data_IF_988487404944
#
_entry.id   IF_988487404944
#
_cell.length_a   1.000
_cell.length_b   1.000
_cell.length_c   1.000
_cell.angle_alpha   90.00
_cell.angle_beta   90.00
_cell.angle_gamma   90.00
#
_symmetry.space_group_name_H-M   'P 1'
#
loop_
_entity.id
_entity.type
_entity.pdbx_description
1 polymer ?
#
# COMPACT_ATOMS: atom_id res chain seq x y z
N UNK A 1 19.25 -13.12 10.31
CA UNK A 1 18.30 -13.00 11.15
C UNK A 1 17.80 -12.03 10.56
N UNK A 2 16.25 -11.77 11.26
CA UNK A 2 15.25 -10.81 10.77
C UNK A 2 15.57 -10.13 11.82
N UNK A 3 15.24 -8.28 11.67
CA UNK A 3 15.70 -7.80 12.61
C UNK A 3 14.38 -7.44 13.48
N UNK A 4 14.73 -6.74 15.18
CA UNK A 4 13.49 -7.44 15.85
C UNK A 4 13.79 -5.97 16.80
N UNK A 5 11.85 -5.58 17.23
CA UNK A 5 12.31 -4.35 18.13
C UNK A 5 11.58 -3.51 17.71
N UNK A 6 12.04 -2.08 18.57
CA UNK A 6 11.39 -0.74 18.02
C UNK A 6 12.80 0.10 18.34
N UNK A 7 12.78 0.72 17.15
CA UNK A 7 14.23 1.48 16.97
C UNK A 7 13.73 3.04 17.56
N UNK A 8 15.21 4.09 17.89
CA UNK A 8 14.59 5.04 17.92
C UNK A 8 15.60 6.01 17.30
N UNK A 9 15.06 7.23 16.75
CA UNK A 9 13.86 7.48 17.21
C UNK A 9 12.96 7.11 16.31
N UNK A 10 11.56 7.04 16.61
CA UNK A 10 10.68 6.60 15.36
C UNK A 10 9.55 7.25 15.87
N UNK A 11 7.80 7.37 15.56
CA UNK A 11 6.90 7.76 16.34
C UNK A 11 5.90 6.52 15.78
N UNK A 12 5.14 6.67 17.19
CA UNK A 12 4.07 5.84 17.38
C UNK A 12 2.95 7.20 17.97
N UNK A 13 1.56 7.10 16.74
CA UNK A 13 0.77 8.26 17.37
C UNK A 13 -0.01 6.99 17.85
N UNK A 14 -1.25 8.36 18.82
CA UNK A 14 -1.86 7.98 19.55
C UNK A 14 -2.88 6.90 19.06
N UNK A 15 -3.39 5.76 19.95
CA UNK A 15 -4.35 5.19 19.49
C UNK A 15 -3.25 3.57 18.96
N UNK A 16 -2.90 3.76 18.73
CA UNK A 16 -1.99 2.98 17.67
C UNK A 16 -1.65 2.04 18.51
N UNK A 17 -1.97 0.72 17.56
CA UNK A 17 -1.61 -0.42 18.33
C UNK A 17 -0.98 -1.54 17.30
N UNK A 18 -0.32 -1.94 18.31
CA UNK A 18 1.21 -2.61 17.68
C UNK A 18 0.88 -4.45 18.24
N UNK A 19 1.08 -5.07 17.69
CA UNK A 19 0.67 -7.25 17.78
C UNK A 19 2.22 -7.09 18.36
N UNK A 20 2.16 -8.56 18.74
CA UNK A 20 3.50 -9.41 19.27
C UNK A 20 4.40 -9.20 18.16
N UNK A 21 6.13 -9.23 18.62
CA UNK A 21 6.98 -9.52 17.91
C UNK A 21 7.42 -8.49 16.73
N UNK A 22 7.10 -7.42 16.84
CA UNK A 22 7.22 -6.09 16.00
C UNK A 22 8.76 -5.76 16.00
N UNK A 23 9.30 -5.03 14.44
CA UNK A 23 10.06 -4.53 13.91
C UNK A 23 9.87 -3.45 13.93
N UNK A 24 10.39 -2.29 14.27
CA UNK A 24 9.73 -0.53 13.99
C UNK A 24 11.20 0.06 13.64
N UNK A 25 11.78 0.09 12.49
CA UNK A 25 12.71 0.67 12.23
C UNK A 25 13.13 2.55 12.58
N UNK A 26 14.55 2.59 12.54
CA UNK A 26 14.57 4.00 12.79
C UNK A 26 14.31 5.07 11.92
N UNK A 27 13.23 5.91 12.37
CA UNK A 27 12.25 7.03 11.65
C UNK A 27 11.00 6.79 11.05
N UNK A 28 10.83 5.87 11.45
CA UNK A 28 9.55 5.22 10.91
C UNK A 28 8.51 6.33 11.65
N UNK A 29 7.72 6.11 11.12
CA UNK A 29 6.37 7.34 11.35
C UNK A 29 4.74 6.00 11.28
N UNK A 30 4.51 5.97 12.45
CA UNK A 30 2.98 5.20 12.91
C UNK A 30 2.08 6.02 13.07
N UNK A 31 1.03 6.19 12.03
CA UNK A 31 -0.02 7.14 12.60
C UNK A 31 -1.33 7.28 13.70
N UNK A 32 -1.71 7.96 13.85
CA UNK A 32 -3.00 8.14 14.90
C UNK A 32 -3.78 6.67 14.23
N UNK A 33 -4.39 6.35 15.22
CA UNK A 33 -5.07 5.18 15.26
C UNK A 33 -4.79 3.77 14.48
N UNK A 34 -3.82 3.65 14.08
CA UNK A 34 -3.25 2.66 13.07
C UNK A 34 -3.17 1.32 13.55
N UNK A 35 -3.80 0.30 13.12
CA UNK A 35 -3.61 -1.05 13.62
C UNK A 35 -2.92 -1.83 12.65
N UNK A 36 -1.51 -2.56 13.60
CA UNK A 36 -0.20 -3.52 12.96
C UNK A 36 -0.71 -4.64 13.82
N UNK A 37 -0.51 -5.74 13.17
CA UNK A 37 -0.45 -7.05 13.58
C UNK A 37 0.69 -7.51 14.01
N UNK A 38 0.34 -8.94 14.29
CA UNK A 38 1.65 -9.48 14.55
C UNK A 38 2.76 -9.90 13.77
N UNK A 39 3.99 -9.92 14.35
CA UNK A 39 5.33 -10.36 13.79
C UNK A 39 5.29 -9.01 12.01
N UNK A 40 4.42 -8.11 12.31
CA UNK A 40 4.98 -7.37 10.87
C UNK A 40 6.27 -6.56 11.14
N UNK A 41 6.74 -6.62 10.19
CA UNK A 41 8.43 -5.61 9.76
C UNK A 41 8.21 -4.81 9.43
N UNK A 42 8.46 -3.48 9.65
CA UNK A 42 8.47 -2.03 9.19
C UNK A 42 9.83 -1.25 9.16
N UNK A 43 10.44 -1.70 7.92
CA UNK A 43 11.44 -1.12 7.95
C UNK A 43 11.74 0.45 8.07
N UNK A 44 13.00 1.23 8.57
CA UNK A 44 13.35 2.31 8.35
C UNK A 44 12.82 3.31 7.33
N UNK A 45 12.29 4.67 7.70
CA UNK A 45 11.58 5.67 7.01
C UNK A 45 10.21 5.33 6.21
N UNK A 46 9.95 4.36 6.73
CA UNK A 46 8.20 3.94 6.36
C UNK A 46 7.22 4.48 7.19
N UNK A 47 6.27 4.88 6.14
CA UNK A 47 5.73 6.25 6.67
C UNK A 47 3.99 5.52 6.61
N UNK A 48 3.48 5.32 7.91
CA UNK A 48 1.84 4.70 7.65
C UNK A 48 1.23 5.43 8.32
N UNK A 49 0.20 5.79 7.43
CA UNK A 49 -0.40 6.83 7.93
C UNK A 49 -1.94 6.58 8.50
N UNK A 50 -3.00 7.60 8.65
CA UNK A 50 -4.05 6.89 10.00
C UNK A 50 -4.85 6.59 9.88
N UNK A 51 -4.78 5.28 10.75
CA UNK A 51 -5.88 4.77 10.47
C UNK A 51 -5.76 3.16 9.41
N UNK A 52 -4.45 3.57 8.95
CA UNK A 52 -4.57 2.51 8.27
C UNK A 52 -4.21 0.75 9.00
N UNK A 53 -4.49 0.10 8.35
CA UNK A 53 -4.49 -1.54 9.09
C UNK A 53 -3.69 -2.62 8.09
N UNK A 54 -2.74 -3.22 8.94
CA UNK A 54 -1.91 -3.88 8.31
C UNK A 54 -1.67 -5.42 9.12
N UNK A 55 -1.85 -6.77 8.41
CA UNK A 55 -1.96 -8.03 8.67
C UNK A 55 -0.86 -8.37 9.43
N UNK A 56 -1.22 -9.91 10.10
CA UNK A 56 0.29 -10.62 10.70
C UNK A 56 1.32 -11.01 9.16
N UNK A 57 2.22 -10.75 10.48
CA UNK A 57 3.46 -11.59 9.29
C UNK A 57 4.20 -10.59 7.81
N UNK A 58 3.39 -9.53 7.71
CA UNK A 58 3.64 -8.89 6.63
C UNK A 58 4.85 -7.47 6.87
N UNK A 59 5.42 -7.56 5.90
CA UNK A 59 6.96 -6.93 6.11
C UNK A 59 6.72 -5.47 4.84
N UNK A 60 7.04 -4.29 5.31
CA UNK A 60 6.87 -3.06 4.80
C UNK A 60 8.94 -2.62 4.69
N UNK A 61 9.23 -2.51 3.74
CA UNK A 61 10.44 -2.29 3.78
C UNK A 61 10.90 -0.75 3.06
N UNK A 62 12.28 -0.54 3.64
CA UNK A 62 12.78 1.18 3.95
C UNK A 62 12.02 2.08 2.91
N UNK A 63 11.59 3.02 3.32
CA UNK A 63 10.97 4.20 2.75
C UNK A 63 9.63 4.58 1.99
N UNK A 64 8.80 2.65 2.35
CA UNK A 64 7.24 2.71 1.60
C UNK A 64 6.38 3.46 2.40
N UNK A 65 5.54 4.33 1.72
CA UNK A 65 4.42 4.54 2.58
C UNK A 65 3.18 4.38 1.68
N UNK A 66 2.33 4.59 3.10
CA UNK A 66 0.91 4.05 3.29
C UNK A 66 0.51 4.87 3.52
N UNK A 67 -0.47 5.79 3.03
CA UNK A 67 -1.55 6.39 3.00
C UNK A 67 -2.71 6.21 3.75
N UNK A 68 -3.64 7.48 4.58
CA UNK A 68 -4.66 6.86 5.44
C UNK A 68 -5.70 5.89 4.99
N UNK A 69 -6.24 5.31 5.97
CA UNK A 69 -7.29 4.63 5.70
C UNK A 69 -7.26 3.22 4.89
N UNK A 70 -5.83 3.04 4.05
CA UNK A 70 -5.97 1.75 3.56
C UNK A 70 -5.11 0.72 4.23
N UNK A 71 -6.09 -0.51 3.76
CA UNK A 71 -5.92 -1.90 4.35
C UNK A 71 -4.65 -2.83 3.70
N UNK A 72 -3.96 -3.53 4.08
CA UNK A 72 -2.82 -4.38 3.73
C UNK A 72 -3.29 -5.29 4.77
N UNK A 73 -3.28 -6.23 3.60
CA UNK A 73 -3.42 -8.32 4.09
C UNK A 73 -2.55 -8.73 5.19
N UNK A 74 -2.33 -9.66 5.53
CA UNK A 74 -1.74 -10.65 6.25
C UNK A 74 -0.41 -11.48 5.01
N UNK A 75 1.05 -11.43 5.47
CA UNK A 75 1.75 -12.42 4.71
C UNK A 75 2.31 -11.63 3.55
N UNK A 76 2.02 -10.25 3.68
CA UNK A 76 2.36 -9.47 2.27
C UNK A 76 4.06 -8.72 2.41
N UNK A 77 4.44 -8.88 1.28
CA UNK A 77 5.71 -7.71 1.36
C UNK A 77 5.58 -6.29 0.17
N UNK A 78 5.56 -5.26 0.80
CA UNK A 78 6.11 -4.37 0.04
C UNK A 78 7.91 -3.74 0.28
N UNK A 79 7.57 -3.91 -1.19
CA UNK A 79 9.38 -3.21 -1.04
C UNK A 79 9.77 -1.55 -1.28
N UNK A 80 11.17 -1.26 -1.43
CA UNK A 80 11.70 0.02 -0.46
C UNK A 80 10.55 1.38 -1.70
N UNK A 81 9.96 2.29 -1.32
CA UNK A 81 9.86 3.28 -1.94
C UNK A 81 8.55 3.20 -2.55
N UNK A 82 7.48 2.50 -2.35
CA UNK A 82 6.41 1.68 -3.08
C UNK A 82 5.23 3.06 -2.04
N UNK A 83 4.57 3.32 -2.85
CA UNK A 83 3.82 4.29 -2.53
C UNK A 83 1.90 3.39 -2.67
N UNK A 84 1.94 3.25 -1.50
CA UNK A 84 0.23 2.91 -1.40
C UNK A 84 -1.07 3.91 -1.01
N UNK A 85 -1.65 4.40 -1.45
CA UNK A 85 -3.27 5.50 -1.68
C UNK A 85 -3.13 6.94 -1.79
N UNK A 86 -2.14 7.41 -2.38
CA UNK A 86 -1.55 8.10 -2.92
C UNK A 86 -3.15 9.06 -3.96
N UNK A 87 -3.32 9.91 -4.04
CA UNK A 87 -4.47 10.28 -4.89
C UNK A 87 -4.65 9.52 -6.38
N UNK A 88 -5.75 9.45 -6.63
CA UNK A 88 -5.80 8.75 -7.85
C UNK A 88 -5.92 10.02 -9.11
N UNK A 89 -5.37 10.28 -10.54
CA UNK A 89 -6.02 11.42 -11.21
C UNK A 89 -6.80 10.95 -11.21
N UNK A 90 -7.70 12.63 -11.14
CA UNK A 90 -8.99 12.76 -11.61
C UNK A 90 -9.51 14.05 -11.78
N UNK A 91 -9.50 14.64 -12.68
CA UNK A 91 -9.84 16.07 -12.85
C UNK A 91 -10.60 15.86 -13.80
N UNK A 92 -11.66 17.38 -13.68
CA UNK A 92 -12.90 17.36 -14.34
C UNK A 92 -12.25 18.54 -15.29
N UNK A 93 -12.50 19.16 -16.02
CA UNK A 93 -12.52 20.22 -17.45
C UNK A 93 -12.95 21.65 -16.78
N UNK A 94 -12.31 22.48 -16.78
CA UNK A 94 -13.09 23.66 -16.09
C UNK A 94 -12.67 25.23 -16.98
N UNK A 95 -13.56 24.95 -18.29
CA UNK A 95 -12.83 26.48 -19.15
C UNK A 95 -11.35 25.62 -19.67
N UNK A 96 -10.27 26.62 -19.56
CA UNK A 96 -9.13 26.72 -20.15
C UNK A 96 -8.27 26.18 -19.13
N UNK A 97 -8.78 25.29 -17.96
CA UNK A 97 -7.98 24.59 -16.79
C UNK A 97 -9.02 23.86 -16.38
N UNK A 98 -8.59 23.01 -14.93
CA UNK A 98 -8.92 21.67 -14.30
C UNK A 98 -9.13 22.06 -13.06
N UNK A 99 -10.42 21.25 -12.72
CA UNK A 99 -10.82 21.53 -11.11
C UNK A 99 -10.11 19.97 -10.72
N UNK A 100 -9.26 19.77 -9.60
CA UNK A 100 -9.26 18.26 -8.71
C UNK A 100 -10.53 17.45 -8.60
N UNK A 101 -10.67 16.29 -8.95
CA UNK A 101 -11.71 15.40 -7.96
C UNK A 101 -11.31 14.95 -7.33
N UNK A 102 -12.15 15.03 -5.81
CA UNK A 102 -11.49 14.45 -4.16
C UNK A 102 -11.25 13.20 -4.84
N UNK A 103 -10.52 12.36 -4.31
CA UNK A 103 -9.87 11.02 -4.13
C UNK A 103 -10.25 10.65 -3.07
N UNK A 104 -11.78 9.96 -2.40
CA UNK A 104 -11.98 9.46 -1.23
C UNK A 104 -11.80 8.33 -0.59
N UNK A 105 -11.65 7.42 -1.85
CA UNK A 105 -11.85 5.81 -1.28
C UNK A 105 -10.51 5.88 -0.83
N UNK A 106 -9.90 4.54 -0.91
CA UNK A 106 -9.09 3.54 -0.16
C UNK A 106 -8.26 2.50 -1.13
N UNK A 107 -7.28 2.04 -0.60
CA UNK A 107 -6.95 0.95 -1.52
C UNK A 107 -6.84 -0.49 -0.13
N UNK A 108 -7.29 -1.11 -1.00
CA UNK A 108 -7.28 -2.68 0.02
C UNK A 108 -6.17 -3.94 -0.73
N UNK A 109 -5.34 -3.88 -0.33
CA UNK A 109 -4.16 -5.37 -0.92
C UNK A 109 -4.51 -6.15 0.33
N UNK A 110 -5.58 -7.42 -0.30
CA UNK A 110 -5.60 -9.04 0.11
C UNK A 110 -4.24 -9.88 0.46
N UNK A 111 -4.45 -10.86 1.05
CA UNK A 111 -3.19 -11.60 1.87
C UNK A 111 -2.38 -12.02 0.65
N UNK A 112 -0.83 -12.22 1.37
CA UNK A 112 0.33 -12.88 0.52
C UNK A 112 0.08 -12.32 -0.62
N UNK A 113 0.26 -10.78 -1.08
CA UNK A 113 0.31 -9.68 -1.99
C UNK A 113 1.97 -9.70 -1.94
N UNK A 114 3.02 -9.84 -3.15
CA UNK A 114 4.52 -9.29 -3.00
C UNK A 114 4.22 -7.68 -3.99
N UNK A 115 4.68 -6.85 -3.93
CA UNK A 115 4.73 -5.25 -4.52
C UNK A 115 6.18 -5.03 -4.28
N UNK A 116 6.28 -4.92 -5.79
CA UNK A 116 8.01 -4.37 -5.77
C UNK A 116 8.35 -3.00 -5.52
N UNK A 117 9.65 -2.81 -5.95
CA UNK A 117 10.15 -1.17 -5.92
C UNK A 117 9.93 -0.08 -6.46
N UNK A 118 8.91 0.94 -5.77
CA UNK A 118 8.66 2.34 -6.19
C UNK A 118 7.00 2.22 -7.26
N UNK A 119 7.00 1.05 -6.83
CA UNK A 119 5.56 1.06 -7.12
C UNK A 119 4.45 1.96 -6.82
N UNK A 120 3.40 2.46 -7.45
CA UNK A 120 2.17 2.97 -6.99
C UNK A 120 1.01 2.39 -7.18
N UNK A 121 0.28 2.45 -6.11
CA UNK A 121 -1.14 2.16 -6.30
C UNK A 121 -1.81 2.79 -5.70
N UNK A 122 -2.66 3.83 -6.45
CA UNK A 122 -3.78 4.90 -6.08
C UNK A 122 -4.88 4.51 -5.60
N UNK A 123 -5.24 5.69 -4.69
CA UNK A 123 -6.73 5.15 -4.08
C UNK A 123 -7.69 5.64 -5.01
N UNK A 124 -8.93 5.04 -4.61
CA UNK A 124 -10.31 5.01 -5.41
C UNK A 124 -10.40 6.05 -5.11
N UNK A 125 -11.22 6.89 -6.55
CA UNK A 125 -12.13 8.07 -6.06
C UNK A 125 -12.95 7.85 -5.46
N UNK A 126 -13.98 6.92 -5.26
CA UNK A 126 -15.17 6.32 -3.44
C UNK A 126 -14.77 5.06 -4.03
N UNK A 127 -15.19 4.08 -2.63
CA UNK A 127 -14.39 2.42 -3.02
C UNK A 127 -13.39 2.40 -2.70
N UNK A 128 -12.69 1.48 -2.98
CA UNK A 128 -11.32 0.62 -2.94
C UNK A 128 -10.62 0.35 -4.49
N UNK A 129 -9.35 0.89 -4.52
CA UNK A 129 -8.51 0.18 -5.80
C UNK A 129 -8.39 -1.03 -4.88
N UNK A 130 -8.58 -2.19 -5.53
CA UNK A 130 -7.93 -3.85 -5.11
C UNK A 130 -7.35 -4.60 -5.62
N UNK A 131 -6.37 -5.00 -4.78
CA UNK A 131 -5.38 -6.02 -5.03
C UNK A 131 -5.03 -6.96 -4.48
N UNK A 132 -6.26 -8.27 -5.08
CA UNK A 132 -6.75 -9.86 -4.67
C UNK A 132 -5.51 -10.47 -4.45
N UNK A 133 -5.67 -11.46 -3.53
CA UNK A 133 -4.83 -12.31 -2.82
C UNK A 133 -3.79 -13.24 -3.56
N UNK A 134 -2.25 -13.28 -3.34
CA UNK A 134 -1.48 -13.89 -4.10
C UNK A 134 -1.19 -12.92 -5.41
N UNK A 135 -1.43 -11.97 -5.29
CA UNK A 135 -1.07 -10.88 -6.69
C UNK A 135 0.49 -10.73 -6.65
N UNK A 136 1.02 -10.39 -7.29
CA UNK A 136 2.86 -10.42 -7.23
C UNK A 136 3.01 -8.98 -8.71
N UNK A 137 3.83 -7.76 -8.20
CA UNK A 137 3.57 -6.68 -9.07
C UNK A 137 5.19 -6.74 -8.87
N UNK A 138 6.01 -6.46 -10.23
CA UNK A 138 7.00 -5.99 -9.99
C UNK A 138 7.47 -4.68 -9.73
N UNK A 139 8.78 -4.39 -10.06
CA UNK A 139 8.91 -2.83 -9.65
C UNK A 139 8.69 -2.11 -10.70
N UNK A 140 8.13 -0.78 -10.39
CA UNK A 140 7.62 0.46 -11.35
C UNK A 140 6.31 0.53 -11.88
N UNK A 141 5.52 -0.93 -10.92
CA UNK A 141 4.26 -0.52 -11.76
C UNK A 141 2.97 0.15 -11.24
N UNK A 142 2.28 0.70 -12.16
CA UNK A 142 1.19 1.81 -11.81
C UNK A 142 -0.02 0.99 -11.70
N UNK A 143 -0.87 0.75 -10.68
CA UNK A 143 -1.98 0.95 -10.58
C UNK A 143 -2.98 2.20 -10.13
N UNK A 144 -4.05 2.40 -11.04
CA UNK A 144 -4.77 3.55 -11.24
C UNK A 144 -5.81 3.54 -9.96
N UNK A 145 -6.64 4.26 -9.59
CA UNK A 145 -7.97 3.90 -9.19
C UNK A 145 -8.88 3.23 -9.30
N UNK A 146 -9.64 2.74 -8.43
CA UNK A 146 -10.69 2.20 -8.86
C UNK A 146 -10.11 0.57 -9.54
N UNK A 147 -9.05 0.14 -9.59
CA UNK A 147 -8.59 -0.85 -10.86
C UNK A 147 -8.63 -1.67 -9.51
N UNK A 148 -9.00 -3.17 -9.90
CA UNK A 148 -9.21 -4.60 -9.16
C UNK A 148 -8.49 -5.59 -10.06
N UNK A 149 -7.15 -5.78 -9.23
CA UNK A 149 -6.65 -6.80 -9.96
C UNK A 149 -7.04 -8.41 -9.21
N UNK A 150 -7.09 -9.25 -9.86
CA UNK A 150 -7.68 -10.48 -9.78
C UNK A 150 -6.95 -11.38 -9.25
N UNK A 151 -7.22 -12.44 -7.86
CA UNK A 151 -6.07 -13.68 -7.47
C UNK A 151 -5.08 -13.91 -8.62
N UNK A 152 -3.91 -13.90 -7.99
CA UNK A 152 -2.70 -14.77 -8.48
C UNK A 152 -1.97 -14.12 -9.43
N UNK A 153 -2.80 -12.67 -10.35
CA UNK A 153 -1.85 -12.48 -11.27
C UNK A 153 -0.73 -11.60 -10.94
N UNK A 154 -0.03 -11.80 -11.94
CA UNK A 154 1.28 -11.32 -11.80
C UNK A 154 1.81 -10.04 -12.91
N UNK A 155 2.14 -9.35 -12.66
CA UNK A 155 2.99 -8.02 -13.52
C UNK A 155 4.25 -7.46 -13.77
N UNK A 156 4.75 -8.03 -14.92
CA UNK A 156 6.40 -7.00 -14.90
C UNK A 156 6.23 -5.80 -14.71
N UNK A 157 7.67 -5.51 -14.48
CA UNK A 157 8.17 -4.30 -14.44
C UNK A 157 7.45 -3.31 -15.09
N UNK A 158 6.76 -2.30 -14.73
CA UNK A 158 6.48 -0.92 -15.79
C UNK A 158 5.26 -1.14 -16.29
N UNK A 159 4.78 -2.36 -15.56
CA UNK A 159 3.19 -2.29 -16.40
C UNK A 159 2.28 -0.99 -16.09
N UNK A 160 1.24 -0.60 -16.92
CA UNK A 160 0.49 0.45 -16.21
C UNK A 160 -1.06 0.05 -16.29
N UNK A 161 -1.90 0.11 -15.43
CA UNK A 161 -3.39 -0.37 -15.46
C UNK A 161 -4.42 0.94 -15.12
N UNK A 162 -4.72 1.40 -16.37
CA UNK A 162 -5.55 2.43 -16.09
C UNK A 162 -7.22 2.57 -15.30
N UNK A 163 -7.35 3.59 -14.82
CA UNK A 163 -8.71 3.72 -13.99
C UNK A 163 -9.34 3.08 -14.00
N UNK A 164 -10.47 2.09 -13.16
CA UNK A 164 -11.62 1.14 -13.33
C UNK A 164 -11.92 0.10 -14.06
N UNK A 165 -10.17 -0.13 -14.45
CA UNK A 165 -10.08 -1.61 -15.00
C UNK A 165 -10.30 -2.49 -14.35
N UNK A 166 -10.49 -3.82 -14.85
CA UNK A 166 -11.08 -4.75 -13.89
C UNK A 166 -9.92 -5.67 -14.79
N UNK A 167 -8.64 -6.50 -14.09
CA UNK A 167 -7.65 -7.39 -14.34
C UNK A 167 -8.34 -8.50 -13.82
N UNK A 168 -8.79 -9.71 -14.44
CA UNK A 168 -9.14 -10.98 -14.18
C UNK A 168 -7.88 -11.70 -13.31
N UNK A 169 -8.33 -12.81 -13.03
CA UNK A 169 -7.50 -14.01 -11.80
C UNK A 169 -6.32 -14.66 -12.46
N UNK A 170 -5.16 -14.74 -12.17
CA UNK A 170 -4.33 -15.88 -12.95
C UNK A 170 -3.64 -15.20 -14.05
N UNK A 171 -3.85 -13.86 -14.44
CA UNK A 171 -3.13 -13.55 -15.63
C UNK A 171 -1.84 -13.24 -15.59
N UNK A 172 -0.82 -12.91 -16.83
CA UNK A 172 0.28 -12.35 -16.90
C UNK A 172 0.60 -11.68 -17.72
N UNK A 173 1.68 -10.76 -17.22
CA UNK A 173 1.95 -9.15 -18.14
C UNK A 173 3.00 -9.21 -18.04
N UNK A 174 3.61 -9.47 -19.42
CA UNK A 174 5.82 -9.28 -19.33
C UNK A 174 5.57 -8.46 -20.02
#
# INVERSE_FOLDING_TARGET
SRPTGIEQPSYIGEGAVIGEAPYVGAFAYIGKGAKIGNDVKIYPQVYIGEGVVIGDHTTIYAGAKIYYGCVIGSGCTIHAGTVIGADGFGFAPNGDNYNKVPQIGNVVIEDNVEIGANACIDRATMGSTRIKKGVKLDNLVQIAHNVVVGENTVMAAQCGIAGTTKVGAHCMFG
#
